data_IF_229849409151
#
_entry.id   IF_229849409151
#
_cell.length_a   1.000
_cell.length_b   1.000
_cell.length_c   1.000
_cell.angle_alpha   90.00
_cell.angle_beta   90.00
_cell.angle_gamma   90.00
#
_symmetry.space_group_name_H-M   'P 1'
#
loop_
_entity.id
_entity.type
_entity.pdbx_description
1 polymer ?
#
# COMPACT_ATOMS: atom_id res chain seq x y z
N UNK A 1 -21.92 -11.76 -46.23
CA UNK A 1 -20.75 -11.06 -46.20
C UNK A 1 -20.65 -10.78 -44.75
N UNK A 2 -19.90 -11.43 -43.77
CA UNK A 2 -20.06 -10.75 -42.62
C UNK A 2 -18.61 -10.12 -42.14
N UNK A 3 -18.61 -8.77 -42.04
CA UNK A 3 -17.76 -7.60 -41.63
C UNK A 3 -17.72 -7.48 -40.46
N UNK A 4 -16.86 -8.11 -39.66
CA UNK A 4 -16.17 -7.89 -38.38
C UNK A 4 -15.58 -6.49 -38.32
N UNK A 5 -16.67 -6.03 -37.36
CA UNK A 5 -16.24 -4.64 -36.51
C UNK A 5 -16.13 -4.06 -35.02
N UNK A 6 -15.36 -5.45 -34.58
CA UNK A 6 -14.31 -4.37 -33.37
C UNK A 6 -15.51 -4.06 -32.34
N UNK A 7 -15.46 -5.16 -31.71
CA UNK A 7 -15.65 -5.09 -29.97
C UNK A 7 -15.09 -4.52 -29.63
N UNK A 8 -15.08 -3.00 -28.67
CA UNK A 8 -13.98 -2.44 -28.12
C UNK A 8 -14.72 -3.04 -26.39
N UNK A 9 -13.86 -4.28 -26.14
CA UNK A 9 -14.10 -4.19 -24.65
C UNK A 9 -13.35 -3.15 -24.47
N UNK A 10 -13.82 -1.90 -23.79
CA UNK A 10 -13.25 -1.24 -23.04
C UNK A 10 -12.87 -2.15 -21.33
N UNK A 11 -11.70 -2.81 -21.62
CA UNK A 11 -11.37 -3.85 -20.46
C UNK A 11 -10.88 -2.86 -19.34
N UNK A 12 -10.91 -2.12 -18.90
CA UNK A 12 -10.34 -1.34 -17.89
C UNK A 12 -9.07 -2.22 -17.44
N UNK A 13 -8.20 -1.32 -17.68
CA UNK A 13 -6.61 -1.84 -16.88
C UNK A 13 -6.71 -1.33 -15.29
N UNK A 14 -7.74 -2.21 -14.58
CA UNK A 14 -8.05 -1.97 -13.28
C UNK A 14 -6.34 -2.89 -13.18
N UNK A 15 -5.44 -2.22 -12.77
CA UNK A 15 -4.49 -3.35 -12.30
C UNK A 15 -4.79 -4.62 -10.60
N UNK A 16 -5.55 -5.42 -11.13
CA UNK A 16 -5.77 -5.89 -10.24
C UNK A 16 -5.01 -7.24 -10.00
N UNK A 17 -4.08 -6.24 -8.27
CA UNK A 17 -3.25 -7.13 -7.67
C UNK A 17 -4.16 -8.61 -7.42
N UNK A 18 -3.05 -8.78 -8.00
CA UNK A 18 -2.83 -10.53 -7.20
C UNK A 18 -2.62 -9.86 -5.32
N UNK A 19 -3.71 -11.23 -5.14
CA UNK A 19 -3.71 -11.62 -3.01
C UNK A 19 -1.96 -11.36 -2.87
N UNK A 20 -1.16 -12.12 -3.59
CA UNK A 20 0.32 -12.51 -3.42
C UNK A 20 1.00 -10.86 -3.47
N UNK A 21 0.86 -10.28 -4.72
CA UNK A 21 1.31 -9.09 -4.44
C UNK A 21 0.82 -7.97 -3.49
N UNK A 22 -0.46 -8.46 -3.03
CA UNK A 22 -0.91 -7.27 -1.86
C UNK A 22 0.18 -7.65 -0.54
N UNK A 23 0.07 -9.07 -0.07
CA UNK A 23 1.26 -9.49 0.59
C UNK A 23 2.23 -9.17 0.31
N UNK A 24 2.80 -9.25 -0.59
CA UNK A 24 4.57 -8.80 -0.89
C UNK A 24 4.55 -7.51 -0.43
N UNK A 25 3.51 -5.98 -1.07
CA UNK A 25 3.62 -5.05 -0.48
C UNK A 25 3.35 -4.68 0.80
N UNK A 26 2.62 -5.21 1.31
CA UNK A 26 2.22 -5.27 2.98
C UNK A 26 3.13 -5.86 3.87
N UNK A 27 4.16 -6.42 3.15
CA UNK A 27 5.73 -7.48 3.87
C UNK A 27 6.46 -6.33 3.48
N UNK A 28 6.33 -5.55 2.48
CA UNK A 28 7.33 -4.48 2.00
C UNK A 28 7.17 -2.96 3.20
N UNK A 29 5.68 -3.07 3.32
CA UNK A 29 5.99 -1.41 4.12
C UNK A 29 6.08 -1.79 5.60
N UNK A 30 5.52 -2.97 6.03
CA UNK A 30 5.95 -3.45 7.07
C UNK A 30 7.61 -3.92 7.76
N UNK A 31 8.35 -4.13 6.46
CA UNK A 31 9.81 -4.24 6.79
C UNK A 31 10.24 -2.93 6.78
N UNK A 32 9.69 -1.71 6.09
CA UNK A 32 10.01 -0.31 5.63
C UNK A 32 9.92 0.37 7.43
N UNK A 33 9.04 -0.43 7.92
CA UNK A 33 8.47 0.61 9.49
C UNK A 33 9.48 -0.29 10.36
N UNK A 34 9.41 -1.48 10.25
CA UNK A 34 10.35 -2.25 11.51
C UNK A 34 11.65 -2.11 11.47
N UNK A 35 12.36 -2.05 9.91
CA UNK A 35 13.72 -2.08 9.77
C UNK A 35 14.28 -3.75 10.93
N UNK A 36 13.09 -4.40 10.28
CA UNK A 36 14.01 -6.01 11.65
C UNK A 36 13.38 -7.10 10.65
N UNK A 37 13.32 -7.76 10.87
CA UNK A 37 13.41 -9.57 10.21
C UNK A 37 12.03 -10.20 10.57
N UNK A 38 11.39 -9.96 11.65
CA UNK A 38 10.23 -10.50 12.54
C UNK A 38 9.45 -10.41 11.67
N UNK A 39 9.51 -10.79 10.38
CA UNK A 39 8.24 -10.53 9.41
C UNK A 39 7.45 -11.27 9.04
N UNK A 40 8.22 -12.57 9.80
CA UNK A 40 7.86 -14.49 9.59
C UNK A 40 6.79 -14.83 10.57
N UNK A 41 7.09 -13.98 12.02
CA UNK A 41 6.10 -13.70 12.72
C UNK A 41 4.83 -13.36 12.54
N UNK A 42 4.81 -12.07 11.69
CA UNK A 42 3.30 -11.19 11.73
C UNK A 42 2.86 -11.92 10.70
N UNK A 43 3.74 -12.82 9.48
CA UNK A 43 2.78 -13.51 8.39
C UNK A 43 2.15 -14.29 8.88
N UNK A 44 2.82 -15.18 10.17
CA UNK A 44 2.35 -16.38 10.47
C UNK A 44 1.09 -16.13 11.62
N UNK A 45 0.78 -14.82 11.94
CA UNK A 45 -0.18 -14.31 12.88
C UNK A 45 -1.37 -13.63 12.48
N UNK A 46 -0.86 -12.76 11.23
CA UNK A 46 -1.73 -12.11 10.81
C UNK A 46 -2.82 -13.04 9.70
N UNK A 47 -3.84 -13.41 10.67
CA UNK A 47 -4.86 -14.35 9.98
C UNK A 47 -5.96 -13.71 9.35
N UNK A 48 -6.41 -14.19 7.87
CA UNK A 48 -7.61 -13.79 7.44
C UNK A 48 -7.95 -12.39 7.50
N UNK A 49 -6.35 -11.86 6.80
CA UNK A 49 -6.52 -9.92 5.99
C UNK A 49 -7.63 -9.60 5.29
N UNK A 50 -8.47 -10.16 4.40
CA UNK A 50 -9.68 -9.86 3.37
C UNK A 50 -9.69 -8.17 3.75
N UNK A 51 -10.14 -8.20 4.79
CA UNK A 51 -10.35 -6.26 4.60
C UNK A 51 -9.03 -5.38 4.44
N UNK A 52 -7.88 -6.24 4.98
CA UNK A 52 -6.29 -5.22 5.06
C UNK A 52 -5.98 -5.12 3.47
N UNK A 53 -6.34 -6.51 2.77
CA UNK A 53 -6.06 -6.90 1.52
C UNK A 53 -6.82 -6.05 0.69
N UNK A 54 -8.07 -6.19 0.58
CA UNK A 54 -8.58 -4.81 -0.17
C UNK A 54 -8.40 -3.73 0.34
N UNK A 55 -8.62 -3.05 1.59
CA UNK A 55 -7.82 -1.45 2.04
C UNK A 55 -6.59 -1.18 1.31
N UNK A 56 -5.25 -2.31 1.43
CA UNK A 56 -4.20 -2.11 0.55
C UNK A 56 -4.24 -2.02 -0.96
N UNK A 57 -5.07 -3.08 -1.42
CA UNK A 57 -5.04 -3.55 -2.40
C UNK A 57 -5.84 -2.02 -3.34
N UNK A 58 -6.73 -0.86 -2.34
CA UNK A 58 -7.21 0.07 -2.98
C UNK A 58 -6.35 0.81 -2.86
N UNK A 59 -5.63 1.38 -1.75
CA UNK A 59 -4.53 2.58 -1.80
C UNK A 59 -3.71 2.01 -3.18
N UNK A 60 -2.65 1.11 -3.40
CA UNK A 60 -1.64 0.74 -4.01
C UNK A 60 -2.72 1.29 -5.85
N UNK A 61 -3.66 0.76 -5.54
CA UNK A 61 -4.52 0.94 -7.09
C UNK A 61 -4.57 1.85 -7.41
N UNK A 62 -4.81 3.56 -6.45
CA UNK A 62 -4.94 4.73 -6.21
C UNK A 62 -2.93 5.68 -6.55
N UNK A 63 -2.37 4.84 -5.76
CA UNK A 63 -0.78 5.16 -5.91
C UNK A 63 -0.28 5.02 -7.37
N UNK A 64 -0.99 4.23 -8.30
CA UNK A 64 -0.44 3.35 -9.56
C UNK A 64 -0.98 4.61 -10.39
N UNK A 65 -1.81 4.87 -10.16
CA UNK A 65 -2.36 6.06 -10.97
C UNK A 65 -1.35 6.89 -11.70
N UNK A 66 -0.50 7.48 -10.99
CA UNK A 66 1.02 7.80 -10.90
C UNK A 66 0.38 9.58 -10.75
N UNK A 67 -0.85 10.17 -10.47
CA UNK A 67 -1.18 11.95 -10.84
C UNK A 67 -1.27 12.35 -9.41
N UNK A 68 -0.61 13.36 -9.02
CA UNK A 68 -0.65 14.03 -7.62
C UNK A 68 -1.81 14.13 -6.62
N UNK A 69 -2.92 13.86 -7.45
CA UNK A 69 -4.00 13.81 -6.33
C UNK A 69 -4.69 12.30 -5.91
N UNK A 70 -4.03 11.15 -7.00
CA UNK A 70 -4.37 10.33 -6.14
C UNK A 70 -3.19 9.36 -5.33
N UNK A 71 -2.11 9.81 -5.61
CA UNK A 71 -0.65 9.23 -5.21
C UNK A 71 -1.21 9.79 -3.40
N UNK A 72 -1.45 11.24 -3.10
CA UNK A 72 -1.93 11.49 -1.94
C UNK A 72 -3.02 10.79 -1.48
N UNK A 73 -3.94 10.63 -2.28
CA UNK A 73 -5.09 9.80 -1.76
C UNK A 73 -4.75 8.47 -1.09
N UNK A 74 -3.84 8.00 -1.67
CA UNK A 74 -3.61 6.05 -2.01
C UNK A 74 -2.51 6.51 -0.24
N UNK A 75 -1.69 7.41 -0.23
CA UNK A 75 -1.15 7.75 1.04
C UNK A 75 -1.59 7.89 2.30
N UNK A 76 -2.83 8.48 2.42
CA UNK A 76 -3.71 8.47 3.25
C UNK A 76 -4.65 7.41 3.34
N UNK A 77 -4.79 6.82 2.44
CA UNK A 77 -5.53 5.62 2.62
C UNK A 77 -4.84 4.48 3.22
N UNK A 78 -3.47 4.31 2.69
CA UNK A 78 -2.37 3.59 3.67
C UNK A 78 -2.36 3.40 4.49
N UNK A 79 -2.33 5.21 5.41
CA UNK A 79 -1.79 5.78 6.57
C UNK A 79 -2.75 5.21 7.80
N UNK A 80 -4.35 4.90 7.03
CA UNK A 80 -4.84 4.41 8.05
C UNK A 80 -4.66 2.75 8.37
N UNK A 81 -4.58 1.99 7.10
CA UNK A 81 -4.41 0.58 7.31
C UNK A 81 -3.39 0.68 8.71
N UNK A 82 -1.99 1.55 8.15
CA UNK A 82 -1.19 1.50 10.03
C UNK A 82 -1.52 1.79 10.34
N UNK A 83 -2.07 2.54 10.73
CA UNK A 83 -3.03 3.14 12.24
C UNK A 83 -3.82 1.99 12.75
N UNK A 84 -4.66 0.93 11.97
CA UNK A 84 -5.60 -0.47 12.10
C UNK A 84 -4.33 -1.62 12.77
N UNK A 85 -3.17 -1.59 12.10
CA UNK A 85 -2.21 -2.56 12.31
C UNK A 85 -1.73 -2.92 13.73
N UNK A 86 -1.51 -1.89 14.64
CA UNK A 86 -0.88 -2.19 16.14
C UNK A 86 -2.64 -3.09 16.67
N UNK A 87 -3.83 -2.95 16.16
CA UNK A 87 -4.84 -3.25 16.49
C UNK A 87 -4.89 -5.36 16.34
N UNK A 88 -4.88 -5.27 14.84
CA UNK A 88 -4.94 -6.50 14.26
C UNK A 88 -3.78 -7.29 14.72
N UNK A 89 -2.73 -6.62 14.87
CA UNK A 89 -1.26 -7.47 15.69
C UNK A 89 -1.19 -7.82 17.09
N UNK A 90 -2.35 -7.32 17.89
CA UNK A 90 -2.38 -7.27 19.04
C UNK A 90 -2.50 -8.58 19.62
N UNK A 91 -2.57 -9.60 19.52
CA UNK A 91 -2.97 -10.99 19.52
C UNK A 91 -1.29 -11.58 19.20
N UNK A 92 -0.19 -11.05 18.63
CA UNK A 92 0.58 -11.79 17.86
C UNK A 92 2.02 -11.39 19.16
N UNK A 93 2.56 -12.67 19.05
CA UNK A 93 3.41 -13.00 19.93
C UNK A 93 4.66 -12.46 19.63
N UNK A 94 5.77 -12.58 20.60
CA UNK A 94 7.20 -12.46 20.17
C UNK A 94 7.36 -10.66 19.26
N UNK A 95 6.32 -10.38 18.51
CA UNK A 95 6.59 -8.96 17.60
C UNK A 95 6.42 -7.42 18.62
N UNK A 96 6.55 -7.72 19.70
CA UNK A 96 6.25 -6.16 20.20
C UNK A 96 7.50 -5.35 20.45
N UNK A 97 8.69 -5.80 19.79
CA UNK A 97 9.31 -4.45 19.23
C UNK A 97 8.90 -4.04 17.86
N UNK A 98 8.65 -4.57 17.27
CA UNK A 98 7.81 -4.27 16.25
C UNK A 98 6.69 -3.26 16.02
N UNK A 99 5.77 -4.04 16.95
CA UNK A 99 4.83 -3.39 17.25
C UNK A 99 4.60 -1.92 17.56
N UNK A 100 5.83 -1.48 18.89
CA UNK A 100 6.22 -0.49 19.48
C UNK A 100 6.94 0.86 18.15
N UNK A 101 7.42 0.32 17.06
CA UNK A 101 8.00 0.77 16.26
C UNK A 101 6.80 1.06 15.00
N UNK A 102 6.01 0.14 14.78
CA UNK A 102 4.50 0.72 14.27
C UNK A 102 4.00 1.68 14.40
N UNK A 103 3.45 1.44 16.16
CA UNK A 103 2.50 2.73 16.92
C UNK A 103 3.23 4.17 16.57
N UNK A 104 4.63 3.74 16.82
CA UNK A 104 5.75 5.07 16.87
C UNK A 104 5.60 5.95 15.73
N UNK A 105 5.71 4.91 14.64
CA UNK A 105 5.75 5.98 12.65
C UNK A 105 4.09 6.22 12.62
N UNK A 106 2.77 4.82 13.06
CA UNK A 106 1.47 5.38 12.81
C UNK A 106 1.08 6.73 13.50
N UNK A 107 1.95 7.10 14.47
CA UNK A 107 1.39 8.31 15.48
C UNK A 107 1.14 9.40 14.47
N UNK A 108 1.76 9.42 13.46
CA UNK A 108 1.72 11.10 12.19
C UNK A 108 0.23 10.87 11.97
N UNK A 109 -0.28 9.86 11.80
CA UNK A 109 -1.35 9.48 11.02
C UNK A 109 -2.21 9.70 11.54
N UNK A 110 -2.60 10.16 13.45
CA UNK A 110 -3.45 10.59 14.01
C UNK A 110 -3.63 12.25 13.95
N UNK A 111 -3.19 12.85 13.38
CA UNK A 111 -3.28 14.59 13.26
C UNK A 111 -3.30 14.69 11.68
N UNK A 112 -4.69 14.48 11.54
CA UNK A 112 -4.98 14.92 9.49
C UNK A 112 -4.50 16.49 9.10
N UNK A 113 -4.42 17.12 10.59
CA UNK A 113 -3.92 18.44 10.20
C UNK A 113 -2.58 18.73 9.88
N UNK A 114 -1.78 17.91 10.27
CA UNK A 114 -0.25 17.76 10.01
C UNK A 114 0.12 17.15 9.14
N UNK A 115 -0.82 16.12 8.95
CA UNK A 115 -0.87 14.62 8.19
C UNK A 115 -0.51 15.26 6.49
N UNK A 116 -1.95 16.01 6.33
CA UNK A 116 -2.13 16.26 4.85
C UNK A 116 -1.58 17.54 4.43
N UNK A 117 -0.94 18.55 5.11
CA UNK A 117 0.20 19.55 4.62
C UNK A 117 1.41 18.38 4.45
N UNK A 118 1.75 17.83 5.23
CA UNK A 118 3.02 17.19 5.23
C UNK A 118 3.03 15.91 4.30
N UNK A 119 2.08 14.99 3.61
CA UNK A 119 1.93 14.24 2.62
C UNK A 119 2.31 15.51 1.20
N UNK A 120 1.23 16.07 1.11
CA UNK A 120 1.41 17.13 -0.11
C UNK A 120 2.80 17.77 -0.24
N UNK A 121 3.47 18.17 0.90
CA UNK A 121 4.43 18.59 0.56
C UNK A 121 6.10 17.67 0.24
N UNK A 122 5.63 16.71 1.17
CA UNK A 122 6.43 15.48 0.47
C UNK A 122 6.19 15.33 -0.83
N UNK A 123 4.77 14.43 -1.30
CA UNK A 123 5.34 14.57 -2.55
C UNK A 123 5.28 14.74 -3.79
N UNK A 124 4.68 16.86 -3.54
CA UNK A 124 5.47 17.20 -4.32
C UNK A 124 6.52 17.28 -4.55
N UNK A 125 7.14 17.76 -3.67
CA UNK A 125 9.23 17.41 -3.09
C UNK A 125 9.84 16.50 -4.24
N UNK A 126 9.17 15.27 -4.20
CA UNK A 126 9.44 14.05 -4.42
C UNK A 126 8.92 13.32 -5.97
N UNK A 127 7.87 14.18 -6.23
CA UNK A 127 6.88 13.59 -7.63
C UNK A 127 7.54 13.04 -8.33
N UNK A 128 8.37 13.68 -8.58
CA UNK A 128 9.36 12.95 -9.98
C UNK A 128 10.21 11.52 -9.76
N UNK A 129 10.76 11.19 -8.42
CA UNK A 129 11.33 10.32 -8.11
C UNK A 129 9.84 9.18 -7.85
N UNK A 130 9.14 9.78 -6.82
CA UNK A 130 7.83 8.51 -6.81
C UNK A 130 7.69 8.30 -8.28
N UNK A 131 6.93 8.98 -9.75
CA UNK A 131 6.50 8.43 -10.68
C UNK A 131 7.57 7.49 -11.46
N UNK A 132 8.64 7.50 -11.15
CA UNK A 132 9.91 6.70 -11.68
C UNK A 132 9.26 5.59 -10.98
N UNK A 133 9.65 5.45 -9.54
CA UNK A 133 9.30 4.50 -8.70
C UNK A 133 8.00 3.35 -9.22
N UNK A 134 7.15 4.29 -9.22
CA UNK A 134 5.68 3.56 -9.90
C UNK A 134 5.74 2.72 -10.96
N UNK A 135 6.64 3.36 -11.92
CA UNK A 135 6.96 3.10 -13.16
C UNK A 135 7.73 1.76 -13.35
N UNK A 136 8.72 1.61 -12.68
CA UNK A 136 9.25 0.41 -12.27
C UNK A 136 8.64 -0.85 -11.32
N UNK A 137 7.89 -0.26 -10.78
CA UNK A 137 6.81 -1.44 -9.92
C UNK A 137 5.70 -1.57 -10.77
N UNK A 138 5.38 -1.41 -11.59
CA UNK A 138 4.61 -1.40 -12.69
C UNK A 138 5.01 -2.63 -13.72
N UNK A 139 6.16 -2.25 -13.89
CA UNK A 139 7.22 -3.30 -14.90
C UNK A 139 7.42 -4.74 -14.45
N UNK A 140 7.74 -4.48 -12.74
CA UNK A 140 7.97 -5.53 -12.38
C UNK A 140 6.59 -6.22 -12.13
N UNK A 141 5.66 -5.71 -11.94
CA UNK A 141 3.96 -6.40 -11.63
C UNK A 141 3.97 -7.33 -13.08
N UNK A 142 4.41 -6.35 -14.10
CA UNK A 142 4.13 -7.32 -15.22
C UNK A 142 5.17 -8.37 -15.58
N UNK A 143 6.16 -8.35 -15.12
CA UNK A 143 6.87 -10.07 -15.01
C UNK A 143 6.77 -11.20 -14.45
N UNK A 144 6.03 -10.88 -13.75
CA UNK A 144 5.59 -11.85 -12.59
C UNK A 144 4.41 -12.68 -12.89
#
# INVERSE_FOLDING_TARGET
MKIFSTLALLIGAENVFTIRQVEEFVAGIIYGLVQDDDLTEIEACLKDGAKLEDEVAKAVNEIMQGDLPDIIQGIQDLGVVIQELPADLDTCKNIQGDLDRIKAWASIFSDPKVLVPTVTKNVIANFSNITMDIQMTNEDISKQ
#
